data_IF_957646401074
#
_entry.id   IF_957646401074
#
_cell.length_a   1.000
_cell.length_b   1.000
_cell.length_c   1.000
_cell.angle_alpha   90.00
_cell.angle_beta   90.00
_cell.angle_gamma   90.00
#
_symmetry.space_group_name_H-M   'P 1'
#
loop_
_entity.id
_entity.type
_entity.pdbx_description
1 polymer ?
#
# COMPACT_ATOMS: atom_id res chain seq x y z
N UNK A 1 -7.33 -5.65 -2.43
CA UNK A 1 -7.47 -5.69 -4.07
C UNK A 1 -6.07 -5.35 -4.26
N UNK A 2 -5.66 -5.91 -5.79
CA UNK A 2 -4.28 -5.69 -5.92
C UNK A 2 -4.48 -3.68 -6.79
N UNK A 3 -3.24 -3.72 -6.70
CA UNK A 3 -2.51 -2.04 -7.14
C UNK A 3 -2.87 -1.93 -8.81
N UNK A 4 -3.14 -0.96 -9.01
CA UNK A 4 -3.09 -0.80 -10.47
C UNK A 4 -1.73 0.59 -11.15
N UNK A 5 -0.77 -0.24 -11.79
CA UNK A 5 0.13 0.70 -12.21
C UNK A 5 -0.28 1.93 -13.24
N UNK A 6 -0.33 3.18 -13.24
CA UNK A 6 -0.67 4.10 -14.00
C UNK A 6 0.39 5.20 -14.10
N UNK A 7 0.25 6.00 -15.40
CA UNK A 7 1.01 6.83 -15.99
C UNK A 7 1.57 8.51 -15.29
N UNK A 8 0.57 8.79 -14.82
CA UNK A 8 0.38 9.78 -13.53
C UNK A 8 -1.06 9.81 -12.95
N UNK A 9 -0.74 10.28 -11.41
CA UNK A 9 -1.58 10.58 -10.07
C UNK A 9 -1.73 12.10 -10.13
N UNK A 10 -2.68 12.24 -9.50
CA UNK A 10 -2.65 13.69 -8.60
C UNK A 10 -3.30 13.24 -7.15
N UNK A 11 -1.98 14.29 -6.90
CA UNK A 11 -1.98 14.62 -5.73
C UNK A 11 -3.20 15.25 -5.18
N UNK A 12 -3.78 15.50 -4.28
CA UNK A 12 -4.38 15.87 -3.19
C UNK A 12 -3.93 16.17 -1.87
N UNK A 13 -4.39 17.49 -1.26
CA UNK A 13 -3.70 17.43 0.24
C UNK A 13 -3.93 16.38 1.24
N UNK A 14 -4.61 15.50 0.92
CA UNK A 14 -5.18 14.24 2.04
C UNK A 14 -5.01 13.11 0.98
N UNK A 15 -4.41 12.83 -0.01
CA UNK A 15 -4.31 11.45 -0.79
C UNK A 15 -4.13 11.89 -2.01
N UNK A 16 -3.92 10.52 -2.16
CA UNK A 16 -3.56 10.66 -4.12
C UNK A 16 -5.11 9.78 -4.43
N UNK A 17 -5.55 10.93 -5.64
CA UNK A 17 -6.86 10.99 -5.81
C UNK A 17 -6.91 9.28 -6.71
N UNK A 18 -8.10 8.54 -5.92
CA UNK A 18 -8.58 7.70 -6.63
C UNK A 18 -7.89 6.37 -5.46
N UNK A 19 -6.84 6.71 -5.11
CA UNK A 19 -6.40 5.40 -4.21
C UNK A 19 -7.43 5.31 -2.88
N UNK A 20 -7.54 4.17 -2.39
CA UNK A 20 -8.19 3.89 -1.48
C UNK A 20 -9.84 4.93 -1.05
N UNK A 21 -10.18 5.00 -2.45
CA UNK A 21 -11.84 5.72 -2.76
C UNK A 21 -12.77 4.92 -2.12
N UNK A 22 -12.49 3.24 -2.06
CA UNK A 22 -13.52 2.58 -1.65
C UNK A 22 -13.06 1.15 -0.52
N UNK A 23 -13.97 0.87 0.28
CA UNK A 23 -13.82 -0.12 1.24
C UNK A 23 -14.86 -1.28 1.36
N UNK A 24 -14.60 -2.47 1.22
CA UNK A 24 -15.39 -3.47 1.55
C UNK A 24 -15.72 -3.77 3.51
N UNK A 25 -16.74 -3.43 3.71
CA UNK A 25 -16.98 -3.54 5.18
C UNK A 25 -18.21 -4.88 5.35
N UNK A 26 -17.08 -4.95 6.91
CA UNK A 26 -18.01 -6.74 7.11
C UNK A 26 -19.66 -5.90 7.36
N UNK A 27 -20.71 -6.50 7.20
CA UNK A 27 -21.95 -6.27 7.98
C UNK A 27 -21.52 -6.75 9.60
N UNK A 28 -21.44 -7.60 9.87
CA UNK A 28 -21.94 -7.99 11.65
C UNK A 28 -21.28 -7.66 12.41
N UNK A 29 -19.62 -7.54 12.05
CA UNK A 29 -18.31 -6.66 12.81
C UNK A 29 -18.51 -4.67 12.11
N UNK A 30 -19.18 -4.57 11.40
CA UNK A 30 -18.68 -2.94 11.01
C UNK A 30 -17.72 -2.45 10.59
N UNK A 31 -16.67 -3.57 10.36
CA UNK A 31 -14.98 -3.55 9.76
C UNK A 31 -14.91 -3.40 8.76
N UNK A 32 -13.78 -2.44 8.28
CA UNK A 32 -13.05 -2.44 6.99
C UNK A 32 -12.63 -3.91 6.96
N UNK A 33 -12.58 -4.38 5.78
CA UNK A 33 -12.16 -5.88 5.58
C UNK A 33 -10.91 -5.48 4.88
N UNK A 34 -9.61 -5.91 5.49
CA UNK A 34 -8.60 -5.79 5.02
C UNK A 34 -7.23 -7.29 4.70
N UNK A 35 -7.33 -6.82 3.45
CA UNK A 35 -6.67 -8.24 3.10
C UNK A 35 -5.38 -8.71 3.77
N UNK A 36 -5.02 -7.97 4.76
CA UNK A 36 -3.82 -8.82 6.03
C UNK A 36 -4.72 -9.73 6.77
N UNK A 37 -6.18 -10.00 6.90
CA UNK A 37 -7.30 -10.90 7.35
C UNK A 37 -7.87 -11.67 6.29
N UNK A 38 -8.00 -10.62 4.87
CA UNK A 38 -8.99 -11.86 3.78
C UNK A 38 -8.14 -11.45 3.21
N UNK A 39 -7.30 -12.11 2.49
CA UNK A 39 -6.25 -12.49 1.28
C UNK A 39 -7.07 -13.06 0.13
N UNK A 40 -8.60 -13.11 0.07
CA UNK A 40 -9.05 -12.87 -0.68
C UNK A 40 -8.89 -11.81 -1.40
N UNK A 41 -9.52 -11.04 -1.09
CA UNK A 41 -9.66 -9.57 -1.37
C UNK A 41 -8.20 -9.35 -2.59
N UNK A 42 -7.05 -10.45 -2.00
CA UNK A 42 -5.78 -9.77 -3.61
C UNK A 42 -6.19 -10.76 -4.63
N UNK A 43 -6.96 -11.55 -4.39
CA UNK A 43 -7.69 -12.16 -5.84
C UNK A 43 -8.52 -11.37 -6.72
N UNK A 44 -8.95 -10.05 -6.35
CA UNK A 44 -10.10 -9.16 -7.32
C UNK A 44 -8.82 -8.11 -7.43
N UNK A 45 -9.39 -7.38 -8.97
CA UNK A 45 -8.30 -6.11 -9.08
C UNK A 45 -9.61 -5.64 -9.39
N UNK A 46 -9.28 -3.62 -8.75
CA UNK A 46 -9.89 -2.28 -9.04
C UNK A 46 -9.76 -1.78 -9.97
N UNK A 47 -10.45 -1.02 -11.26
CA UNK A 47 -10.51 0.18 -11.56
C UNK A 47 -10.75 1.04 -11.06
N UNK A 48 -10.89 2.45 -11.56
CA UNK A 48 -11.65 3.56 -11.03
C UNK A 48 -13.00 3.18 -11.55
N UNK A 49 -14.01 2.03 -12.25
CA UNK A 49 -15.45 2.34 -12.24
C UNK A 49 -15.84 0.75 -11.76
N UNK A 50 -14.82 -0.10 -11.87
CA UNK A 50 -15.06 -1.49 -11.37
C UNK A 50 -14.14 -2.34 -10.23
N UNK A 51 -14.84 -3.09 -9.80
CA UNK A 51 -13.83 -4.48 -8.97
C UNK A 51 -13.84 -6.08 -9.78
N UNK A 52 -12.91 -5.66 -10.71
CA UNK A 52 -12.91 -7.16 -11.04
C UNK A 52 -12.69 -8.70 -10.67
N UNK A 53 -13.94 -9.37 -10.01
CA UNK A 53 -13.51 -10.45 -9.34
C UNK A 53 -12.22 -11.80 -10.20
N UNK A 54 -12.38 -13.08 -9.56
CA UNK A 54 -11.43 -13.44 -10.03
C UNK A 54 -11.91 -14.70 -11.06
N UNK A 55 -13.24 -14.95 -11.61
CA UNK A 55 -13.97 -15.09 -12.15
C UNK A 55 -14.12 -14.27 -13.76
N UNK A 56 -13.18 -12.82 -13.51
CA UNK A 56 -13.93 -11.61 -14.48
C UNK A 56 -14.85 -11.27 -14.32
N UNK A 57 -16.02 -11.37 -13.21
CA UNK A 57 -17.06 -10.39 -12.92
C UNK A 57 -16.57 -9.14 -12.70
N UNK A 58 -16.66 -8.07 -13.36
CA UNK A 58 -17.11 -6.76 -13.30
C UNK A 58 -17.79 -6.31 -12.49
N UNK A 59 -17.74 -5.66 -11.11
CA UNK A 59 -18.93 -5.28 -10.26
C UNK A 59 -18.74 -4.17 -9.96
N UNK A 60 -19.74 -3.41 -10.64
CA UNK A 60 -19.48 -1.57 -10.20
C UNK A 60 -19.62 -1.14 -9.21
N UNK A 61 -18.77 0.51 -8.59
CA UNK A 61 -18.48 0.74 -7.53
C UNK A 61 -19.58 1.65 -6.70
N UNK A 62 -20.89 1.08 -6.95
CA UNK A 62 -22.09 1.17 -6.03
C UNK A 62 -22.60 0.04 -4.93
N UNK A 63 -24.22 0.33 -4.71
CA UNK A 63 -24.51 -0.48 -4.02
C UNK A 63 -25.19 -1.91 -4.27
N UNK A 64 -24.89 -1.49 -5.52
CA UNK A 64 -25.45 -3.11 -6.59
C UNK A 64 -24.06 -4.18 -6.02
N UNK A 65 -22.82 -3.93 -6.07
CA UNK A 65 -21.68 -4.52 -5.61
C UNK A 65 -22.17 -5.72 -4.43
N UNK A 66 -23.31 -4.90 -3.36
CA UNK A 66 -23.14 -5.49 -1.94
C UNK A 66 -23.72 -7.07 -2.11
N UNK A 67 -24.33 -7.73 -2.45
CA UNK A 67 -24.47 -8.43 -2.94
C UNK A 67 -23.80 -9.77 -3.86
N UNK A 68 -23.00 -9.07 -5.33
CA UNK A 68 -22.19 -9.62 -5.35
C UNK A 68 -20.69 -10.32 -4.67
N UNK A 69 -20.69 -9.36 -3.87
CA UNK A 69 -19.36 -9.23 -3.00
C UNK A 69 -19.61 -9.84 -1.55
N UNK A 70 -20.74 -10.19 -1.45
CA UNK A 70 -21.17 -10.75 -0.09
C UNK A 70 -21.02 -12.60 -1.07
N UNK A 71 -21.62 -12.78 -1.91
CA UNK A 71 -21.63 -14.07 -2.34
C UNK A 71 -20.37 -14.53 -2.98
N UNK A 72 -19.60 -13.75 -3.27
CA UNK A 72 -17.64 -14.11 -3.28
C UNK A 72 -17.30 -14.29 -2.28
N UNK A 73 -17.69 -13.09 -1.27
CA UNK A 73 -16.73 -13.09 0.22
C UNK A 73 -17.15 -14.27 1.23
N UNK A 74 -18.57 -15.08 1.07
CA UNK A 74 -19.24 -15.96 1.82
C UNK A 74 -19.74 -15.51 2.83
N UNK A 75 -19.80 -14.09 3.29
CA UNK A 75 -20.16 -13.45 4.39
C UNK A 75 -21.17 -11.80 4.06
N UNK A 76 -22.05 -11.50 4.64
CA UNK A 76 -22.39 -10.47 4.53
C UNK A 76 -22.01 -8.99 4.57
N UNK A 77 -21.68 -8.42 3.44
CA UNK A 77 -20.34 -7.18 3.16
C UNK A 77 -20.96 -5.93 2.18
N UNK A 78 -20.64 -4.64 2.36
CA UNK A 78 -20.64 -3.47 1.92
C UNK A 78 -20.19 -2.90 1.55
N UNK A 79 -20.22 -2.45 0.10
CA UNK A 79 -19.11 -1.41 -0.45
C UNK A 79 -19.26 -0.19 -0.06
N UNK A 80 -17.99 0.11 0.81
CA UNK A 80 -18.29 2.16 1.43
C UNK A 80 -17.33 2.87 -0.06
N UNK A 81 -17.85 3.72 -0.03
CA UNK A 81 -16.87 5.34 0.01
C UNK A 81 -15.91 5.48 0.98
N UNK A 82 -15.24 6.11 0.80
CA UNK A 82 -14.61 7.05 2.05
C UNK A 82 -14.85 8.40 1.98
N UNK A 83 -15.43 9.08 1.28
CA UNK A 83 -16.45 10.39 1.41
C UNK A 83 -17.46 10.27 1.81
N UNK A 84 -17.77 10.82 3.09
CA UNK A 84 -18.69 10.29 4.11
C UNK A 84 -18.54 9.33 5.24
N UNK A 85 -17.40 8.34 5.23
CA UNK A 85 -17.32 7.59 6.11
C UNK A 85 -17.13 7.89 7.18
N UNK A 86 -17.04 7.26 8.33
CA UNK A 86 -17.05 7.49 9.80
C UNK A 86 -17.00 6.69 10.71
N UNK A 87 -16.12 6.68 11.79
CA UNK A 87 -16.23 5.39 12.60
C UNK A 87 -16.30 3.90 12.26
N UNK A 88 -15.08 4.28 11.62
CA UNK A 88 -14.74 2.63 10.76
C UNK A 88 -13.65 2.56 11.87
N UNK A 89 -12.74 1.01 11.67
CA UNK A 89 -11.90 0.26 12.01
C UNK A 89 -11.40 -0.62 11.20
N UNK A 90 -9.74 -1.09 10.85
CA UNK A 90 -9.23 -2.25 10.58
C UNK A 90 -8.62 -2.99 11.59
N UNK A 91 -8.80 -4.19 11.44
CA UNK A 91 -7.50 -4.95 12.31
C UNK A 91 -5.97 -5.08 11.34
N UNK A 92 -5.17 -4.95 12.99
CA UNK A 92 -3.71 -4.90 13.29
C UNK A 92 -3.28 -5.87 13.72
N UNK A 93 -2.23 -6.59 13.87
CA UNK A 93 -1.21 -7.20 14.28
C UNK A 93 0.07 -6.30 14.55
N UNK A 94 0.78 -6.98 15.58
CA UNK A 94 2.62 -6.64 15.82
C UNK A 94 2.92 -7.83 15.84
N UNK A 95 2.11 -8.79 15.59
CA UNK A 95 2.73 -10.07 15.13
C UNK A 95 2.21 -10.63 13.82
N UNK A 96 3.00 -9.74 12.24
CA UNK A 96 2.23 -10.18 11.47
C UNK A 96 2.30 -11.85 10.47
N UNK A 97 3.66 -12.19 10.62
CA UNK A 97 3.90 -13.43 10.34
C UNK A 97 2.79 -14.64 11.07
N UNK A 98 2.49 -14.36 12.08
CA UNK A 98 1.45 -15.55 12.77
C UNK A 98 0.37 -14.73 12.52
N UNK A 99 0.03 -16.00 11.57
CA UNK A 99 -2.12 -15.85 11.41
C UNK A 99 -3.27 -15.94 12.61
N UNK A 100 -2.23 -16.57 13.52
CA UNK A 100 -3.47 -16.75 15.09
C UNK A 100 -2.95 -15.56 15.87
N UNK A 101 -2.46 -14.55 15.52
CA UNK A 101 -1.93 -13.62 16.64
C UNK A 101 -2.99 -12.75 16.69
N UNK A 102 -2.73 -11.83 18.00
CA UNK A 102 -3.82 -11.38 18.12
C UNK A 102 -4.17 -10.15 17.41
N UNK A 103 -5.42 -9.51 17.32
CA UNK A 103 -5.54 -8.26 16.50
C UNK A 103 -6.80 -7.44 17.17
N UNK A 104 -5.95 -6.15 17.26
CA UNK A 104 -6.07 -4.75 17.52
C UNK A 104 -7.25 -3.77 16.35
N UNK A 105 -7.73 -3.57 16.95
CA UNK A 105 -8.82 -2.27 16.14
C UNK A 105 -8.12 -1.19 16.11
N UNK A 106 -8.00 -0.43 14.55
CA UNK A 106 -7.09 0.54 14.65
C UNK A 106 -8.50 1.49 14.12
N UNK A 107 -8.59 2.72 14.56
CA UNK A 107 -9.78 3.63 14.01
C UNK A 107 -8.84 4.23 12.68
N UNK A 108 -9.95 4.73 11.81
CA UNK A 108 -9.70 4.86 10.34
C UNK A 108 -10.08 6.33 10.42
N UNK A 109 -8.93 7.24 10.13
CA UNK A 109 -9.61 8.54 10.00
C UNK A 109 -10.74 9.37 8.73
N UNK A 110 -11.71 9.74 9.47
CA UNK A 110 -13.13 9.90 8.78
C UNK A 110 -12.55 10.56 7.47
N UNK A 111 -13.56 9.98 6.37
CA UNK A 111 -13.16 10.63 5.01
C UNK A 111 -12.29 9.49 4.10
N UNK A 112 -11.70 8.79 5.06
CA UNK A 112 -10.26 7.64 3.75
C UNK A 112 -10.30 6.65 4.59
N UNK A 113 -9.64 5.36 3.38
CA UNK A 113 -9.45 4.43 3.88
C UNK A 113 -8.00 4.10 3.92
N UNK A 114 -7.31 5.56 4.04
CA UNK A 114 -5.54 4.85 4.51
C UNK A 114 -5.10 4.46 5.92
N UNK A 115 -3.92 3.77 5.61
CA UNK A 115 -3.54 3.12 7.06
C UNK A 115 -2.79 4.07 8.32
N UNK A 116 -1.76 4.48 7.62
CA UNK A 116 -1.24 5.68 8.12
C UNK A 116 -0.40 6.91 7.69
N UNK A 117 -0.45 6.69 6.51
CA UNK A 117 0.06 8.13 5.83
C UNK A 117 -0.49 8.19 4.29
N UNK A 118 -1.12 9.27 3.64
CA UNK A 118 -1.41 9.55 2.18
C UNK A 118 -0.28 9.10 1.11
N UNK A 119 0.88 9.18 1.57
CA UNK A 119 1.81 8.22 0.48
C UNK A 119 2.96 7.52 0.95
N UNK A 120 3.04 6.46 0.24
CA UNK A 120 3.99 5.56 -0.04
C UNK A 120 4.85 5.34 -0.76
N UNK A 121 6.07 5.63 -0.41
CA UNK A 121 7.42 5.47 -1.27
C UNK A 121 8.25 4.28 -1.17
N UNK A 122 8.95 4.06 -2.36
CA UNK A 122 10.21 2.91 -2.23
C UNK A 122 11.17 3.55 -3.59
N UNK A 123 12.39 2.88 -3.10
CA UNK A 123 13.59 3.32 -3.82
C UNK A 123 13.72 1.69 -4.58
N UNK A 124 14.32 2.33 -6.03
CA UNK A 124 14.79 1.18 -7.23
C UNK A 124 16.10 0.85 -6.17
N UNK A 125 16.81 1.45 -5.39
CA UNK A 125 17.82 0.98 -4.79
C UNK A 125 18.03 0.28 -3.91
N UNK A 126 16.38 0.10 -3.18
CA UNK A 126 16.11 -0.67 -2.15
C UNK A 126 15.76 -2.02 -2.06
N UNK A 127 14.95 -2.09 -3.43
CA UNK A 127 13.94 -2.86 -4.00
C UNK A 127 15.59 -4.13 -4.93
N UNK A 128 15.93 -3.42 -5.42
CA UNK A 128 17.23 -4.22 -6.13
C UNK A 128 18.66 -4.74 -5.33
N UNK A 129 18.61 -3.72 -4.36
CA UNK A 129 19.34 -3.95 -3.13
C UNK A 129 19.04 -5.26 -2.28
N UNK A 130 17.64 -5.35 -2.22
CA UNK A 130 17.24 -6.46 -1.23
C UNK A 130 17.47 -7.48 -2.09
N UNK A 131 17.22 -7.58 -3.73
CA UNK A 131 17.11 -8.64 -4.57
C UNK A 131 18.62 -9.62 -4.42
N UNK A 132 19.39 -8.51 -4.69
CA UNK A 132 20.92 -8.81 -4.77
C UNK A 132 21.51 -9.30 -3.38
N UNK A 133 21.03 -9.05 -2.24
CA UNK A 133 21.17 -9.59 -1.12
C UNK A 133 20.59 -10.73 -1.09
N UNK A 134 19.25 -10.97 -1.44
CA UNK A 134 18.73 -12.16 -0.87
C UNK A 134 17.73 -12.55 -2.35
N UNK A 135 18.64 -13.17 -3.18
CA UNK A 135 18.29 -13.57 -4.22
C UNK A 135 17.27 -14.99 -4.15
N UNK A 136 17.24 -15.49 -3.21
CA UNK A 136 16.18 -16.30 -2.64
C UNK A 136 15.13 -16.04 -2.53
N UNK A 137 14.65 -14.71 -2.03
CA UNK A 137 13.25 -14.11 -1.51
C UNK A 137 12.55 -13.33 -3.35
N UNK A 138 11.85 -13.21 -2.99
CA UNK A 138 10.64 -12.35 -4.74
C UNK A 138 10.86 -11.67 -3.78
N UNK A 139 11.29 -10.14 -4.32
CA UNK A 139 11.14 -8.88 -3.81
C UNK A 139 10.20 -7.74 -4.83
N UNK A 140 9.43 -8.53 -5.59
CA UNK A 140 8.40 -7.75 -5.91
C UNK A 140 7.61 -6.95 -5.51
N UNK A 141 7.88 -5.51 -5.89
CA UNK A 141 7.61 -4.44 -5.88
C UNK A 141 5.90 -4.10 -5.51
N UNK A 142 5.04 -5.14 -5.65
CA UNK A 142 3.47 -5.48 -6.12
C UNK A 142 3.55 -5.97 -3.83
N UNK A 143 3.90 -6.60 -3.37
CA UNK A 143 4.16 -7.31 -2.30
C UNK A 143 4.17 -5.92 -1.40
N UNK A 144 4.72 -4.98 -1.82
CA UNK A 144 5.28 -3.41 -0.94
C UNK A 144 3.73 -2.70 -1.07
N UNK A 145 3.27 -2.55 -2.25
CA UNK A 145 2.36 -1.42 -2.46
C UNK A 145 2.58 -0.15 -2.21
N UNK A 146 3.75 0.51 -2.98
CA UNK A 146 4.38 2.02 -2.55
C UNK A 146 2.80 2.52 -3.69
N UNK A 147 2.93 3.46 -3.51
CA UNK A 147 2.06 4.83 -4.15
C UNK A 147 3.25 5.27 -4.96
N UNK A 148 4.58 5.48 -5.04
CA UNK A 148 5.71 5.63 -5.86
C UNK A 148 7.16 5.07 -5.53
N UNK A 149 7.07 4.85 -6.87
CA UNK A 149 8.82 4.16 -6.65
C UNK A 149 9.87 5.37 -7.52
N UNK A 150 10.73 5.19 -6.32
CA UNK A 150 12.05 6.72 -7.14
C UNK A 150 13.13 5.92 -7.75
N UNK A 151 13.40 6.31 -8.91
CA UNK A 151 14.22 5.58 -9.62
C UNK A 151 15.80 6.51 -9.19
N UNK A 152 16.79 5.51 -8.35
CA UNK A 152 17.91 6.35 -7.99
C UNK A 152 18.67 5.21 -7.39
N UNK A 153 20.21 5.51 -7.79
CA UNK A 153 21.08 4.90 -7.29
C UNK A 153 21.56 4.74 -5.97
N UNK A 154 21.96 3.68 -5.20
CA UNK A 154 22.77 3.83 -4.16
C UNK A 154 22.54 2.37 -3.21
N UNK A 155 22.77 2.74 -2.26
CA UNK A 155 22.69 1.65 -1.05
C UNK A 155 21.09 1.27 -1.13
N UNK A 156 21.11 0.11 -0.53
CA UNK A 156 18.93 -0.61 0.24
C UNK A 156 18.88 0.57 1.30
N UNK A 157 17.48 0.53 1.41
CA UNK A 157 16.83 1.97 2.86
C UNK A 157 17.81 2.95 2.38
N UNK A 158 18.10 3.59 1.46
CA UNK A 158 18.56 5.24 1.78
C UNK A 158 17.28 5.90 2.06
N UNK A 159 16.19 5.67 1.38
CA UNK A 159 15.11 6.50 1.77
C UNK A 159 14.88 6.32 3.33
N UNK A 160 15.38 5.91 4.36
CA UNK A 160 15.31 6.28 5.47
C UNK A 160 15.62 7.13 6.05
N UNK A 161 16.89 7.89 5.64
CA UNK A 161 17.95 8.77 5.73
C UNK A 161 17.09 10.10 5.12
N UNK A 162 15.99 10.40 4.59
CA UNK A 162 15.07 10.77 3.81
C UNK A 162 14.00 11.70 5.35
N UNK A 163 13.64 10.67 5.75
CA UNK A 163 13.08 11.05 7.15
C UNK A 163 13.12 12.51 8.08
N UNK A 164 12.58 13.23 7.65
CA UNK A 164 12.26 15.03 8.17
C UNK A 164 12.80 15.87 7.13
N UNK A 165 12.86 15.35 5.78
CA UNK A 165 13.52 16.20 4.20
C UNK A 165 12.02 16.10 3.39
N UNK A 166 12.18 17.02 2.67
CA UNK A 166 11.40 16.91 1.10
C UNK A 166 11.96 16.93 0.51
N UNK A 167 11.16 15.86 -0.45
CA UNK A 167 11.26 15.21 -1.81
C UNK A 167 10.23 15.84 -2.56
N UNK A 168 10.86 16.55 -3.38
CA UNK A 168 9.78 17.21 -4.47
C UNK A 168 9.80 16.24 -5.76
N UNK A 169 8.62 15.84 -6.17
CA UNK A 169 8.42 14.75 -7.52
C UNK A 169 7.87 16.37 -8.50
N UNK A 170 8.53 16.41 -9.84
CA UNK A 170 7.63 17.02 -10.37
C UNK A 170 7.33 18.71 -9.80
N UNK A 171 5.52 18.50 -9.67
CA UNK A 171 5.33 20.16 -8.80
C UNK A 171 5.05 19.94 -7.47
N UNK A 172 4.82 18.13 -7.65
CA UNK A 172 4.32 17.71 -5.71
C UNK A 172 5.31 18.33 -5.25
N UNK A 173 5.93 18.44 -3.94
CA UNK A 173 6.68 18.58 -2.84
C UNK A 173 5.69 17.55 -1.58
N UNK A 174 6.80 16.55 -1.29
CA UNK A 174 6.54 15.56 -0.16
C UNK A 174 7.27 15.70 1.30
N UNK A 175 6.83 15.93 2.74
CA UNK A 175 7.19 15.82 3.42
C UNK A 175 7.73 14.31 4.22
N UNK A 176 8.93 14.13 3.80
CA UNK A 176 8.96 12.68 4.50
C UNK A 176 9.16 12.03 6.19
N UNK A 177 7.86 11.37 6.72
CA UNK A 177 7.38 11.76 7.81
C UNK A 177 8.05 10.94 8.47
N UNK A 178 8.24 9.04 8.33
CA UNK A 178 9.08 8.01 8.47
C UNK A 178 9.00 6.77 8.13
N UNK A 179 10.65 5.65 8.45
CA UNK A 179 10.07 4.97 7.93
C UNK A 179 9.33 3.90 7.14
N UNK A 180 8.68 3.00 6.55
CA UNK A 180 7.58 2.37 7.00
C UNK A 180 7.48 0.86 7.40
N UNK A 181 6.35 0.56 8.46
CA UNK A 181 6.72 -0.93 9.52
C UNK A 181 6.29 -1.54 8.24
N UNK A 182 6.26 -2.62 8.30
CA UNK A 182 5.80 -3.39 8.17
C UNK A 182 4.81 -4.68 8.30
N UNK A 183 3.07 -4.51 7.56
CA UNK A 183 2.82 -5.76 7.99
C UNK A 183 2.55 -7.30 7.37
N UNK A 184 1.60 -7.70 7.44
CA UNK A 184 1.50 -9.42 7.06
C UNK A 184 1.08 -9.19 5.33
N UNK A 185 0.99 -7.94 4.84
CA UNK A 185 0.82 -7.95 3.35
C UNK A 185 2.04 -8.49 2.79
N UNK A 186 2.95 -7.82 2.79
CA UNK A 186 4.33 -8.51 1.26
C UNK A 186 4.12 -10.04 1.72
N UNK A 187 3.98 -10.69 2.45
CA UNK A 187 3.96 -11.96 3.04
C UNK A 187 3.21 -12.80 2.16
N UNK A 188 1.80 -12.35 1.93
CA UNK A 188 0.87 -13.16 1.62
C UNK A 188 0.68 -13.35 -0.74
N UNK A 189 0.41 -14.27 -1.09
CA UNK A 189 -0.16 -14.80 -2.00
C UNK A 189 -0.88 -13.99 -2.94
N UNK A 190 -0.26 -13.09 -4.30
CA UNK A 190 -1.31 -12.38 -5.04
C UNK A 190 -1.54 -13.16 -6.28
N UNK A 191 -2.26 -13.10 -7.09
CA UNK A 191 -2.43 -13.81 -8.57
C UNK A 191 -1.54 -13.23 -9.44
N UNK A 192 -1.30 -13.85 -10.09
CA UNK A 192 -0.91 -13.54 -11.64
C UNK A 192 -1.82 -12.15 -12.67
N UNK A 193 -1.26 -11.96 -12.99
CA UNK A 193 -2.19 -11.09 -14.47
C UNK A 193 -1.46 -11.21 -15.51
N UNK A 194 -1.04 -12.89 -16.04
CA UNK A 194 -0.56 -13.08 -17.32
C UNK A 194 0.75 -13.22 -17.54
N UNK A 195 1.26 -13.76 -18.44
CA UNK A 195 2.90 -14.21 -18.59
C UNK A 195 4.11 -12.96 -18.16
N UNK A 196 3.53 -11.96 -18.37
CA UNK A 196 4.43 -11.17 -18.10
C UNK A 196 4.31 -10.65 -16.09
N UNK A 197 2.98 -10.93 -15.48
CA UNK A 197 2.81 -10.18 -14.26
C UNK A 197 2.56 -12.04 -13.30
N UNK A 198 3.73 -12.78 -13.32
CA UNK A 198 3.34 -13.73 -12.44
C UNK A 198 2.85 -13.95 -10.98
N UNK A 199 2.04 -15.11 -10.86
CA UNK A 199 1.39 -14.85 -9.56
C UNK A 199 2.86 -14.76 -8.35
N UNK A 200 2.40 -14.07 -7.19
CA UNK A 200 3.29 -13.90 -5.84
C UNK A 200 2.83 -15.61 -5.26
N UNK A 201 4.36 -16.03 -4.74
CA UNK A 201 3.66 -17.28 -3.51
C UNK A 201 4.16 -16.84 -2.32
N UNK A 202 2.89 -17.21 -1.46
CA UNK A 202 3.21 -17.13 -0.05
C UNK A 202 4.70 -17.10 0.43
N UNK A 203 5.12 -16.38 1.02
CA UNK A 203 6.84 -15.56 1.46
C UNK A 203 7.04 -15.31 2.58
N UNK A 204 6.68 -15.74 3.91
CA UNK A 204 7.02 -15.56 5.19
C UNK A 204 8.41 -15.43 5.57
N UNK A 205 8.95 -15.48 4.71
CA UNK A 205 10.95 -15.39 5.12
C UNK A 205 11.26 -14.00 4.81
N UNK A 206 10.49 -13.18 4.40
CA UNK A 206 10.76 -11.67 4.26
C UNK A 206 10.48 -11.16 4.54
N UNK A 207 9.89 -11.15 6.22
CA UNK A 207 9.42 -10.66 7.41
C UNK A 207 10.71 -10.72 8.12
N UNK A 208 11.34 -11.34 8.98
CA UNK A 208 13.00 -11.28 9.21
C UNK A 208 13.93 -11.52 8.24
N UNK A 209 13.91 -11.23 6.43
CA UNK A 209 14.83 -11.01 5.66
C UNK A 209 14.83 -9.19 5.82
N UNK A 210 13.81 -8.71 5.97
CA UNK A 210 13.80 -7.09 5.97
C UNK A 210 14.40 -6.60 7.36
N UNK A 211 13.86 -7.14 8.57
CA UNK A 211 14.77 -7.17 9.98
C UNK A 211 15.72 -7.07 9.93
N UNK A 212 17.00 -8.01 9.19
CA UNK A 212 18.17 -8.40 8.48
C UNK A 212 18.88 -7.58 8.30
N UNK A 213 18.18 -7.27 6.96
CA UNK A 213 18.55 -6.45 5.72
C UNK A 213 18.81 -4.75 6.21
N UNK A 214 17.49 -4.53 6.91
CA UNK A 214 17.70 -3.13 7.22
C UNK A 214 17.87 -2.98 8.98
N UNK A 215 18.87 -2.91 9.07
CA UNK A 215 19.64 -2.86 10.54
C UNK A 215 19.16 -1.76 11.49
N UNK A 216 18.94 -0.12 10.89
CA UNK A 216 18.65 1.06 11.22
C UNK A 216 17.24 0.95 11.54
N UNK A 217 16.31 0.51 10.76
CA UNK A 217 15.15 0.03 11.35
C UNK A 217 14.68 -1.12 10.77
N UNK A 218 14.78 -2.00 11.73
CA UNK A 218 14.01 -3.50 11.71
C UNK A 218 12.67 -3.63 11.03
N UNK A 219 12.41 -4.28 10.36
CA UNK A 219 10.80 -4.71 10.18
C UNK A 219 10.16 -2.88 8.80
N UNK A 220 11.00 -2.50 8.67
CA UNK A 220 10.78 -1.36 8.00
C UNK A 220 11.35 -1.52 6.36
N UNK A 221 10.75 -0.90 5.18
CA UNK A 221 10.82 -0.75 3.94
C UNK A 221 10.03 0.18 3.16
N UNK A 222 10.95 0.91 2.59
CA UNK A 222 10.23 2.20 2.04
C UNK A 222 9.90 3.28 3.12
N UNK A 223 9.30 4.60 2.93
CA UNK A 223 9.05 5.94 3.85
C UNK A 223 7.50 6.35 3.64
N UNK A 224 6.71 6.45 4.60
CA UNK A 224 5.53 7.57 4.30
C UNK A 224 6.11 8.69 4.34
N UNK A 225 5.11 9.68 3.67
CA UNK A 225 5.01 10.81 3.54
C UNK A 225 3.54 11.59 3.56
N UNK A 226 3.94 12.70 3.77
CA UNK A 226 2.97 14.14 3.86
C UNK A 226 2.65 14.43 2.63
N UNK A 227 1.33 15.31 2.25
CA UNK A 227 1.73 16.20 1.09
C UNK A 227 1.50 17.50 1.54
N UNK A 228 2.92 18.14 1.11
CA UNK A 228 2.96 19.17 1.50
C UNK A 228 2.61 20.49 -0.01
N UNK A 229 2.88 20.00 -0.98
CA UNK A 229 2.20 20.91 -2.36
C UNK A 229 1.32 19.78 -3.01
N UNK A 230 0.28 19.98 -3.48
CA UNK A 230 -0.33 19.63 -4.40
C UNK A 230 -0.27 19.24 -5.89
N UNK A 231 -0.55 18.80 -6.80
CA UNK A 231 -0.19 18.91 -8.44
C UNK A 231 -0.58 17.15 -8.84
N UNK A 232 0.09 17.08 -10.03
CA UNK A 232 -0.18 15.93 -10.93
C UNK A 232 1.64 15.57 -11.03
N UNK A 233 2.04 14.30 -10.52
CA UNK A 233 3.13 13.47 -10.80
C UNK A 233 2.64 13.01 -12.25
N UNK A 234 3.95 12.88 -12.91
CA UNK A 234 3.72 12.17 -14.22
C UNK A 234 4.99 10.72 -14.22
N UNK A 235 5.04 9.60 -14.57
CA UNK A 235 6.14 9.00 -15.17
C UNK A 235 7.47 9.87 -15.88
N UNK A 236 8.69 9.65 -14.93
CA UNK A 236 9.70 10.35 -15.22
C UNK A 236 9.60 11.53 -14.99
N UNK A 237 8.95 11.92 -14.07
CA UNK A 237 9.34 13.52 -13.86
C UNK A 237 10.69 13.35 -12.75
N UNK A 238 11.31 14.66 -12.82
CA UNK A 238 12.09 14.84 -11.81
C UNK A 238 11.62 14.94 -10.69
N UNK A 239 13.21 14.14 -9.80
CA UNK A 239 13.02 14.18 -8.54
C UNK A 239 14.14 14.49 -7.73
N UNK A 240 13.62 15.56 -6.61
CA UNK A 240 15.23 15.96 -5.77
C UNK A 240 14.37 16.01 -4.26
N UNK A 241 16.14 15.52 -3.74
CA UNK A 241 16.01 15.78 -2.53
C UNK A 241 16.43 16.99 -1.92
N UNK A 242 15.66 17.83 -1.38
CA UNK A 242 15.48 19.04 -0.76
C UNK A 242 16.84 19.44 0.05
N UNK A 243 17.57 19.95 0.23
CA UNK A 243 18.83 20.22 1.67
C UNK A 243 17.49 20.45 2.99
N UNK A 244 18.57 20.46 3.79
CA UNK A 244 18.02 20.62 5.12
C UNK A 244 17.91 21.52 5.25
N UNK A 245 16.56 21.96 5.64
CA UNK A 245 16.79 23.72 6.01
C UNK A 245 17.17 23.61 7.51
N UNK A 246 18.09 24.64 7.75
CA UNK A 246 19.10 24.68 8.49
C UNK A 246 18.81 26.14 9.66
N UNK A 247 17.36 26.24 9.54
CA UNK A 247 16.48 27.01 10.59
C UNK A 247 15.31 25.78 11.08
N UNK A 248 15.27 24.95 10.41
CA UNK A 248 14.06 24.00 10.98
C UNK A 248 13.96 23.78 11.99
#
# INVERSE_FOLDING_TARGET
>A
MQGLAVDAVDVGSACIEGDRRWAIVDVGSGRVMSAKRTPALLQAAATDEYIVLPDGIEVPLDSRADGVLSAWLGRPVTLRAAAGSQDLSYQMTFDPPNDDADFYDIPIPPGTFLDLSPVHLVTTATLDGCVRLRPDLDWDVRRFRPNLVIAVDGDPFLEDQWTGRRLRVGPVVLQIAQPTVRCAMPLRRQPGSGPTRPGLERQPELFPAISTLNQAAPNHLGVYADVVTTGVIHIDDEVVLEPVDPDG
#
